data_IF_988881703089
#
_entry.id   IF_988881703089
#
_cell.length_a   1.000
_cell.length_b   1.000
_cell.length_c   1.000
_cell.angle_alpha   90.00
_cell.angle_beta   90.00
_cell.angle_gamma   90.00
#
_symmetry.space_group_name_H-M   'P 1'
#
loop_
_entity.id
_entity.type
_entity.pdbx_description
1 polymer ?
#
# COMPACT_ATOMS: atom_id res chain seq x y z
N UNK A 1 40.36 6.49 24.25
CA UNK A 1 42.14 5.99 24.97
C UNK A 1 43.54 6.40 23.63
N UNK A 2 43.95 6.09 24.42
CA UNK A 2 45.32 6.44 23.18
C UNK A 2 45.87 4.98 22.76
N UNK A 3 46.35 4.96 21.95
CA UNK A 3 47.18 4.14 20.94
C UNK A 3 47.58 3.19 21.89
N UNK A 4 48.79 3.57 22.74
CA UNK A 4 49.40 2.69 23.56
C UNK A 4 48.79 1.66 24.45
N UNK A 5 47.64 2.04 24.82
CA UNK A 5 46.72 1.51 26.29
C UNK A 5 45.52 0.29 24.71
N UNK A 6 45.20 0.87 23.36
CA UNK A 6 44.72 -0.12 22.83
C UNK A 6 45.67 -0.97 22.75
N UNK A 7 46.70 -0.99 22.06
CA UNK A 7 47.71 -1.85 21.67
C UNK A 7 47.90 -3.16 22.67
N UNK A 8 48.41 -2.38 23.75
CA UNK A 8 48.19 -3.03 24.96
C UNK A 8 47.37 -4.18 24.72
N UNK A 9 46.28 -3.88 25.41
CA UNK A 9 44.80 -4.52 25.41
C UNK A 9 44.41 -5.80 24.63
N UNK A 10 45.01 -5.05 22.82
CA UNK A 10 44.67 -6.36 22.14
C UNK A 10 45.59 -7.17 21.98
N UNK A 11 46.97 -6.56 22.27
CA UNK A 11 47.83 -7.59 22.98
C UNK A 11 47.53 -8.85 23.35
N UNK A 12 47.04 -8.80 24.89
CA UNK A 12 47.04 -9.54 26.16
C UNK A 12 45.67 -10.12 26.09
N UNK A 13 44.27 -9.64 24.94
CA UNK A 13 43.46 -10.03 24.67
C UNK A 13 43.41 -11.70 23.98
N UNK A 14 44.31 -11.37 22.92
CA UNK A 14 45.49 -12.18 22.30
C UNK A 14 46.32 -13.17 22.57
N UNK A 15 46.06 -12.81 23.90
CA UNK A 15 47.52 -13.54 25.44
C UNK A 15 49.17 -13.61 24.60
N UNK A 16 49.32 -12.46 23.89
CA UNK A 16 50.80 -12.88 23.45
C UNK A 16 51.64 -11.77 24.33
N UNK A 17 52.79 -12.44 24.54
CA UNK A 17 54.18 -11.74 25.18
C UNK A 17 54.50 -10.35 24.32
N UNK A 18 55.44 -9.37 24.57
CA UNK A 18 55.26 -8.11 23.62
C UNK A 18 56.51 -8.46 22.90
N UNK A 19 57.03 -10.11 23.35
CA UNK A 19 58.30 -10.88 22.53
C UNK A 19 57.87 -11.29 21.09
N UNK A 20 56.88 -11.99 21.17
CA UNK A 20 56.26 -12.67 20.65
C UNK A 20 55.22 -11.39 19.28
N UNK A 21 54.52 -10.44 20.17
CA UNK A 21 54.63 -9.42 19.39
C UNK A 21 55.72 -9.16 18.58
N UNK A 22 56.75 -8.41 18.97
CA UNK A 22 58.12 -8.15 18.20
C UNK A 22 58.25 -8.82 16.88
N UNK A 23 58.44 -10.38 17.17
CA UNK A 23 58.82 -10.92 16.68
C UNK A 23 57.78 -11.23 15.61
N UNK A 24 57.18 -11.09 15.42
CA UNK A 24 55.46 -11.06 14.45
C UNK A 24 55.72 -10.02 13.55
N UNK A 25 55.90 -8.44 14.09
CA UNK A 25 56.12 -7.19 13.89
C UNK A 25 57.11 -6.96 13.04
N UNK A 26 58.47 -7.86 13.48
CA UNK A 26 59.97 -8.15 12.81
C UNK A 26 60.36 -6.96 13.29
N UNK A 27 60.44 -6.79 14.25
CA UNK A 27 61.09 -5.49 15.38
C UNK A 27 61.65 -5.86 16.63
N UNK A 28 62.55 -5.15 16.78
CA UNK A 28 62.83 -5.49 18.93
C UNK A 28 61.75 -5.20 19.70
N UNK A 29 61.64 -6.22 20.71
CA UNK A 29 61.42 -6.16 22.30
C UNK A 29 60.87 -4.99 22.83
N UNK A 30 62.06 -3.90 22.94
CA UNK A 30 61.97 -2.55 23.21
C UNK A 30 61.29 -1.69 22.22
N UNK A 31 61.25 -2.17 20.78
CA UNK A 31 60.28 -1.49 19.83
C UNK A 31 59.02 -1.39 20.50
N UNK A 32 58.46 -2.60 20.90
CA UNK A 32 57.14 -2.89 21.07
C UNK A 32 56.83 -2.75 22.57
N UNK A 33 57.95 -2.22 23.47
CA UNK A 33 57.46 -1.44 24.84
C UNK A 33 57.07 -0.12 24.97
N UNK A 34 58.16 0.43 23.90
CA UNK A 34 57.91 1.84 23.26
C UNK A 34 56.54 2.37 23.58
N UNK A 35 56.13 1.70 21.91
CA UNK A 35 54.96 1.82 21.66
C UNK A 35 53.71 1.68 22.67
N UNK A 36 53.22 0.58 23.49
CA UNK A 36 52.78 0.57 24.70
C UNK A 36 52.94 1.42 25.80
N UNK A 37 54.43 1.88 26.05
CA UNK A 37 54.18 2.53 26.70
C UNK A 37 54.53 4.08 26.36
N UNK A 38 53.95 4.67 25.24
CA UNK A 38 54.22 5.97 24.49
C UNK A 38 55.22 6.75 24.52
N UNK A 39 56.18 6.07 23.99
CA UNK A 39 57.46 6.83 24.17
C UNK A 39 58.07 7.20 22.87
N UNK A 40 57.13 6.16 21.77
CA UNK A 40 57.20 6.22 20.24
C UNK A 40 56.21 6.23 19.74
N UNK A 41 55.91 6.49 18.04
CA UNK A 41 54.51 5.92 17.43
C UNK A 41 55.41 4.47 16.64
N UNK A 42 55.01 3.56 16.12
CA UNK A 42 54.86 2.74 14.50
C UNK A 42 54.80 3.68 13.45
N UNK A 43 55.24 3.36 12.00
CA UNK A 43 54.86 3.62 10.96
C UNK A 43 54.22 3.06 10.34
N UNK A 44 53.25 3.73 9.36
CA UNK A 44 52.20 3.70 9.16
C UNK A 44 51.90 1.91 8.20
N UNK A 45 53.09 1.14 7.86
CA UNK A 45 53.49 -0.01 7.64
C UNK A 45 53.68 -0.90 8.47
N UNK A 46 54.33 -0.79 9.49
CA UNK A 46 54.42 -1.57 10.93
C UNK A 46 52.25 -1.12 11.75
N UNK A 47 51.55 -0.33 11.76
CA UNK A 47 50.56 -0.45 12.15
C UNK A 47 49.47 -1.00 11.63
N UNK A 48 49.78 -1.65 10.01
CA UNK A 48 48.65 -2.02 9.07
C UNK A 48 49.36 -3.55 9.17
N UNK A 49 50.38 -4.47 9.54
CA UNK A 49 50.61 -5.02 10.19
C UNK A 49 50.04 -5.87 11.41
N UNK A 50 50.22 -4.62 12.06
CA UNK A 50 49.30 -4.79 13.72
C UNK A 50 48.42 -5.31 13.40
N UNK A 51 47.86 -4.51 12.40
CA UNK A 51 46.23 -5.00 12.43
C UNK A 51 45.97 -6.30 12.09
N UNK A 52 46.70 -6.81 11.34
CA UNK A 52 46.37 -8.44 10.65
C UNK A 52 46.81 -8.80 12.06
N UNK A 53 48.26 -8.76 12.59
CA UNK A 53 48.16 -9.84 13.88
C UNK A 53 47.40 -9.39 14.49
N UNK A 54 46.59 -8.68 15.07
CA UNK A 54 45.58 -8.29 16.50
C UNK A 54 44.65 -8.80 15.54
N UNK A 55 43.91 -9.11 14.61
CA UNK A 55 42.90 -8.78 13.65
C UNK A 55 41.87 -8.14 14.03
N UNK A 56 42.16 -6.76 13.85
CA UNK A 56 41.20 -5.70 14.51
C UNK A 56 41.33 -4.86 13.18
N UNK A 57 40.43 -3.63 12.88
CA UNK A 57 40.91 -2.47 12.46
C UNK A 57 41.90 -0.99 12.81
N UNK A 58 42.53 -0.65 11.75
CA UNK A 58 43.09 0.33 11.79
C UNK A 58 42.74 1.29 12.68
N UNK A 59 41.47 1.41 12.57
CA UNK A 59 40.59 2.42 13.28
C UNK A 59 40.36 2.06 14.90
N UNK A 60 40.58 0.61 15.25
CA UNK A 60 40.51 0.07 16.32
C UNK A 60 41.98 0.50 17.24
N UNK A 61 43.37 0.50 16.85
CA UNK A 61 44.05 1.13 16.97
C UNK A 61 44.60 2.46 17.47
N UNK A 62 43.93 3.32 16.17
CA UNK A 62 44.34 4.83 16.22
C UNK A 62 43.59 5.41 17.40
N UNK A 63 44.30 6.62 17.62
CA UNK A 63 43.72 7.56 18.70
C UNK A 63 42.32 8.62 18.58
N UNK A 64 41.11 8.17 19.39
CA UNK A 64 40.23 8.66 19.30
C UNK A 64 39.55 10.19 18.82
N UNK A 65 41.17 10.86 19.17
CA UNK A 65 41.23 12.31 18.15
C UNK A 65 41.24 12.65 16.98
N UNK A 66 42.67 11.52 16.19
CA UNK A 66 42.56 12.16 14.87
C UNK A 66 41.74 10.85 13.91
N UNK A 67 40.47 9.68 14.50
CA UNK A 67 39.60 9.36 13.59
C UNK A 67 38.39 10.35 14.43
N UNK A 68 37.81 11.26 13.37
CA UNK A 68 36.69 11.64 13.68
C UNK A 68 35.91 10.93 13.45
N UNK A 69 35.67 9.90 13.77
CA UNK A 69 34.50 9.00 14.11
C UNK A 69 34.33 8.13 15.38
N UNK A 70 33.11 8.42 16.18
CA UNK A 70 33.05 7.93 16.72
C UNK A 70 32.95 6.37 17.48
N UNK A 71 33.87 5.10 17.58
CA UNK A 71 32.97 3.97 17.77
C UNK A 71 33.16 3.85 19.18
N UNK A 72 31.90 4.27 20.04
CA UNK A 72 31.01 3.17 21.14
C UNK A 72 30.35 1.88 20.68
N UNK A 73 30.94 1.02 20.42
CA UNK A 73 30.50 0.05 20.30
C UNK A 73 29.74 -0.75 21.93
N UNK A 74 28.58 -0.21 22.25
CA UNK A 74 27.72 -0.60 22.96
C UNK A 74 26.29 0.21 22.83
N UNK A 75 25.57 -0.38 22.01
CA UNK A 75 24.21 0.30 22.24
C UNK A 75 24.04 1.47 21.71
N UNK A 76 24.30 2.17 20.42
CA UNK A 76 24.50 3.46 20.11
C UNK A 76 22.71 3.89 20.01
N UNK A 77 22.64 4.04 21.54
CA UNK A 77 21.16 5.07 21.35
C UNK A 77 21.60 6.49 20.16
N UNK A 78 20.73 5.79 19.09
CA UNK A 78 20.80 6.94 18.10
C UNK A 78 20.11 8.63 18.39
N UNK A 79 21.39 9.09 18.34
CA UNK A 79 21.01 10.94 18.73
C UNK A 79 20.77 11.44 16.73
N UNK A 80 19.14 11.46 17.65
CA UNK A 80 18.71 12.30 16.35
C UNK A 80 19.51 13.61 16.38
N UNK A 81 20.01 14.00 16.99
CA UNK A 81 21.18 15.77 16.87
C UNK A 81 22.21 15.16 15.87
N UNK A 82 22.58 14.00 15.22
CA UNK A 82 23.09 13.74 13.77
C UNK A 82 22.63 13.82 12.72
N UNK A 83 21.26 13.10 12.95
CA UNK A 83 21.04 13.86 11.47
C UNK A 83 20.12 14.54 11.47
N UNK A 84 19.60 15.71 12.45
CA UNK A 84 19.95 17.15 12.46
C UNK A 84 20.79 17.94 11.88
N UNK A 85 21.69 17.67 12.10
CA UNK A 85 22.92 18.45 11.67
C UNK A 85 23.34 18.23 10.41
N UNK A 86 23.57 16.82 10.19
CA UNK A 86 23.53 16.31 8.59
C UNK A 86 22.55 16.93 7.54
N UNK A 87 21.18 17.05 8.26
CA UNK A 87 20.03 17.89 7.48
C UNK A 87 20.47 19.11 7.49
N UNK A 88 20.64 20.22 8.32
CA UNK A 88 20.96 21.42 8.52
C UNK A 88 22.12 21.66 7.34
N UNK A 89 23.58 20.65 7.53
CA UNK A 89 24.23 20.44 6.73
C UNK A 89 23.84 21.06 5.01
N UNK A 90 22.94 20.15 4.88
CA UNK A 90 22.25 20.02 3.02
C UNK A 90 21.72 21.24 3.12
N UNK A 91 20.86 21.52 3.98
CA UNK A 91 20.00 23.21 3.75
C UNK A 91 21.23 24.10 3.33
N UNK A 92 22.16 24.41 4.41
CA UNK A 92 22.77 25.41 4.44
C UNK A 92 23.80 24.95 3.11
N UNK A 93 24.40 23.61 2.53
CA UNK A 93 24.82 23.84 1.00
C UNK A 93 23.95 23.76 -0.16
N UNK A 94 22.72 23.62 0.41
CA UNK A 94 21.80 24.24 -0.78
C UNK A 94 21.40 25.43 -0.88
N UNK A 95 22.05 26.31 -0.26
CA UNK A 95 21.39 27.49 0.36
C UNK A 95 22.46 28.54 -0.95
N UNK A 96 23.78 28.07 0.05
CA UNK A 96 25.18 28.37 -0.30
C UNK A 96 24.99 28.34 -1.92
N UNK A 97 24.52 27.13 -2.40
CA UNK A 97 24.49 26.58 -3.94
C UNK A 97 23.73 28.03 -4.74
N UNK A 98 22.31 27.75 -3.74
CA UNK A 98 21.76 28.23 -4.47
C UNK A 98 21.61 30.15 -5.24
N UNK A 99 22.85 30.65 -3.97
CA UNK A 99 23.64 32.40 -3.75
C UNK A 99 24.49 32.38 -4.94
N UNK A 100 25.10 31.21 -5.36
CA UNK A 100 26.60 31.05 -5.96
C UNK A 100 25.52 30.96 -7.66
N UNK A 101 24.81 30.37 -7.77
CA UNK A 101 24.28 30.21 -9.17
C UNK A 101 23.79 31.44 -9.91
N UNK A 102 23.38 31.46 -11.13
CA UNK A 102 22.98 32.74 -12.15
C UNK A 102 21.01 32.58 -12.04
N UNK A 103 20.78 33.53 -12.11
CA UNK A 103 19.63 33.41 -12.57
C UNK A 103 19.01 32.56 -13.31
N UNK A 104 19.27 32.66 -14.65
CA UNK A 104 19.02 31.23 -15.65
C UNK A 104 19.17 30.11 -14.77
N UNK A 105 20.18 29.64 -14.34
CA UNK A 105 20.91 28.42 -13.58
C UNK A 105 19.61 28.25 -12.92
N UNK A 106 18.79 29.29 -11.40
CA UNK A 106 18.25 28.81 -10.70
C UNK A 106 16.76 28.70 -11.18
N UNK A 107 16.59 29.08 -12.83
CA UNK A 107 15.14 29.18 -13.30
C UNK A 107 15.03 27.45 -13.81
N UNK A 108 15.65 27.38 -14.57
CA UNK A 108 16.31 25.53 -14.68
C UNK A 108 15.97 24.50 -13.85
N UNK A 109 16.70 25.21 -12.53
CA UNK A 109 16.66 23.81 -11.29
C UNK A 109 15.43 23.82 -10.95
N UNK A 110 14.64 24.92 -10.34
CA UNK A 110 13.06 25.07 -10.02
C UNK A 110 12.46 24.06 -10.64
N UNK A 111 12.73 24.84 -12.49
CA UNK A 111 11.85 23.82 -13.13
C UNK A 111 12.12 22.41 -13.57
N UNK A 112 13.08 21.92 -13.40
CA UNK A 112 13.60 20.59 -13.20
C UNK A 112 12.94 19.54 -12.42
N UNK A 113 12.81 20.23 -11.03
CA UNK A 113 12.26 19.73 -9.70
C UNK A 113 10.90 19.58 -9.71
N UNK A 114 9.99 20.82 -9.99
CA UNK A 114 8.95 20.94 -10.57
C UNK A 114 8.42 19.75 -11.13
N UNK A 115 8.93 19.29 -12.70
CA UNK A 115 8.78 18.54 -13.53
C UNK A 115 9.10 16.77 -13.08
N UNK A 116 9.95 17.01 -12.36
CA UNK A 116 10.50 15.41 -11.81
C UNK A 116 9.04 15.48 -10.33
N UNK A 117 8.60 16.40 -9.92
CA UNK A 117 7.23 16.23 -8.91
C UNK A 117 6.29 15.47 -9.39
N UNK A 118 6.05 16.46 -10.64
CA UNK A 118 5.01 16.36 -11.37
C UNK A 118 4.66 14.68 -12.09
N UNK A 119 5.85 14.30 -12.32
CA UNK A 119 6.16 12.80 -12.98
C UNK A 119 6.07 11.95 -11.87
N UNK A 120 6.81 12.25 -10.59
CA UNK A 120 7.19 11.17 -9.52
C UNK A 120 5.35 11.17 -8.98
N UNK A 121 4.48 12.37 -8.72
CA UNK A 121 3.67 11.93 -8.26
C UNK A 121 1.76 11.41 -9.51
N UNK A 122 2.16 11.93 -10.70
CA UNK A 122 1.69 11.13 -11.92
C UNK A 122 1.77 9.38 -11.61
N UNK A 123 3.00 8.83 -11.79
CA UNK A 123 3.52 7.51 -11.80
C UNK A 123 2.55 7.03 -10.35
N UNK A 124 2.89 7.55 -9.48
CA UNK A 124 2.53 7.15 -8.10
C UNK A 124 0.45 7.19 -8.27
N UNK A 125 0.10 8.28 -8.85
CA UNK A 125 -1.15 8.42 -8.89
C UNK A 125 -1.66 7.07 -9.51
N UNK A 126 -1.15 6.66 -10.51
CA UNK A 126 -1.65 5.21 -11.66
C UNK A 126 -1.58 4.36 -11.13
N UNK A 127 -0.46 4.06 -10.05
CA UNK A 127 -0.60 2.75 -9.14
C UNK A 127 -1.76 3.12 -8.07
N UNK A 128 -1.70 4.02 -7.44
CA UNK A 128 -2.96 3.98 -6.47
C UNK A 128 -4.60 3.13 -6.93
N UNK A 129 -4.63 4.44 -8.72
CA UNK A 129 -6.01 4.43 -9.16
C UNK A 129 -6.26 2.67 -9.09
N UNK A 130 -5.25 2.27 -10.47
CA UNK A 130 -5.36 0.55 -10.17
C UNK A 130 -5.34 -0.14 -9.13
N UNK A 131 -4.87 -0.05 -7.93
CA UNK A 131 -5.10 -0.75 -6.89
C UNK A 131 -6.39 -0.79 -5.91
N UNK A 132 -7.15 0.88 -5.68
CA UNK A 132 -7.85 1.35 -5.88
C UNK A 132 -9.39 0.63 -6.07
N UNK A 133 -9.52 0.34 -7.45
CA UNK A 133 -10.28 0.28 -7.89
C UNK A 133 -10.24 -1.49 -8.35
N UNK A 134 -9.09 -1.58 -8.35
CA UNK A 134 -9.37 -3.44 -9.04
C UNK A 134 -9.37 -4.13 -7.34
N UNK A 135 -8.67 -3.49 -6.28
CA UNK A 135 -8.43 -4.93 -5.20
C UNK A 135 -9.30 -3.77 -3.97
N UNK A 136 -9.28 -2.57 -3.43
CA UNK A 136 -9.74 -2.12 -2.16
C UNK A 136 -11.60 -1.70 -2.33
N UNK A 137 -11.53 -1.67 -3.36
CA UNK A 137 -13.36 -0.94 -4.06
C UNK A 137 -13.84 -2.55 -4.43
N UNK A 138 -13.26 -3.78 -4.56
CA UNK A 138 -13.53 -4.58 -4.82
C UNK A 138 -13.68 -5.40 -3.16
N UNK A 139 -12.78 -5.45 -2.61
CA UNK A 139 -12.79 -5.75 -1.17
C UNK A 139 -13.84 -5.12 -0.04
N UNK A 140 -13.94 -3.70 -0.49
CA UNK A 140 -15.19 -2.95 0.49
C UNK A 140 -15.97 -3.17 -0.01
N UNK A 141 -16.21 -3.56 -1.09
CA UNK A 141 -17.86 -3.94 -1.56
C UNK A 141 -18.44 -4.95 -1.17
N UNK A 142 -17.63 -5.98 -0.04
CA UNK A 142 -18.41 -7.09 0.46
C UNK A 142 -18.51 -6.52 1.80
N UNK A 143 -18.70 -5.00 2.38
CA UNK A 143 -18.81 -4.60 3.73
C UNK A 143 -20.07 -3.80 3.72
N UNK A 144 -20.48 -3.54 4.40
CA UNK A 144 -21.90 -2.08 4.43
C UNK A 144 -21.37 -1.25 4.33
N UNK A 145 -21.66 -0.21 3.87
CA UNK A 145 -21.29 1.16 3.25
C UNK A 145 -20.80 1.84 3.81
N UNK A 146 -21.32 2.41 5.36
CA UNK A 146 -20.17 3.16 6.41
C UNK A 146 -18.77 2.49 6.44
N UNK A 147 -18.70 1.05 6.48
CA UNK A 147 -17.39 0.29 6.94
C UNK A 147 -16.77 0.61 5.86
N UNK A 148 -17.17 0.38 4.42
CA UNK A 148 -16.17 0.70 3.38
C UNK A 148 -15.87 2.27 3.19
N UNK A 149 -16.43 3.15 3.01
CA UNK A 149 -16.09 4.59 3.54
C UNK A 149 -15.03 4.94 4.56
N UNK A 150 -14.65 3.94 5.67
CA UNK A 150 -13.86 4.00 7.11
C UNK A 150 -12.39 3.56 6.38
N UNK A 151 -12.45 2.48 5.28
CA UNK A 151 -11.64 1.10 4.57
C UNK A 151 -11.02 2.19 3.65
N UNK A 152 -12.08 2.57 2.82
CA UNK A 152 -11.36 3.90 1.65
C UNK A 152 -10.77 5.05 2.05
N UNK A 153 -10.99 5.67 2.90
CA UNK A 153 -10.23 6.99 3.89
C UNK A 153 -9.27 6.50 4.29
N UNK A 154 -9.03 4.85 5.05
CA UNK A 154 -7.82 4.77 5.45
C UNK A 154 -6.65 4.55 4.76
N UNK A 155 -7.08 3.57 3.62
CA UNK A 155 -6.11 3.25 2.23
C UNK A 155 -5.78 4.84 1.85
N UNK A 156 -6.62 5.63 1.54
CA UNK A 156 -6.19 7.24 0.91
C UNK A 156 -5.35 7.57 1.45
N UNK A 157 -5.51 7.58 2.64
CA UNK A 157 -4.44 8.85 3.80
C UNK A 157 -3.28 7.45 3.81
N UNK A 158 -3.63 6.78 4.01
CA UNK A 158 -2.14 5.74 4.17
C UNK A 158 -1.00 6.25 2.71
N UNK A 159 -2.28 6.12 1.29
CA UNK A 159 -0.87 6.24 0.08
C UNK A 159 -1.01 7.34 0.15
N UNK A 160 -1.55 8.87 0.58
CA UNK A 160 -1.04 9.90 0.81
C UNK A 160 0.26 10.19 1.08
N UNK A 161 0.06 9.84 2.15
CA UNK A 161 1.47 9.85 3.30
C UNK A 161 2.40 9.17 2.76
N UNK A 162 2.42 7.98 2.16
CA UNK A 162 3.36 7.03 1.47
C UNK A 162 4.10 7.68 0.60
N UNK A 163 2.60 8.45 -0.69
CA UNK A 163 3.70 9.06 -1.71
C UNK A 163 4.13 10.66 -1.84
N UNK A 164 3.84 11.12 -0.37
CA UNK A 164 4.99 12.51 -0.10
C UNK A 164 6.13 11.96 0.13
N UNK A 165 6.33 10.87 1.79
CA UNK A 165 7.38 10.38 1.90
C UNK A 165 8.21 10.02 0.90
N UNK A 166 7.88 9.14 0.14
CA UNK A 166 9.11 8.36 -1.32
C UNK A 166 9.17 9.64 -2.15
N UNK A 167 8.10 10.25 -2.64
CA UNK A 167 8.54 11.70 -3.70
C UNK A 167 9.26 12.61 -3.28
N UNK A 168 9.47 12.48 -1.90
CA UNK A 168 10.42 13.77 -1.09
C UNK A 168 11.50 12.89 -0.92
N UNK A 169 11.87 11.86 -0.66
CA UNK A 169 13.36 10.88 -0.76
C UNK A 169 13.74 10.87 -2.09
N UNK A 170 12.90 10.95 -3.04
CA UNK A 170 13.76 10.20 -4.86
C UNK A 170 14.02 11.81 -5.19
N UNK A 171 13.19 13.07 -4.90
CA UNK A 171 13.28 14.24 -5.24
C UNK A 171 14.21 14.75 -5.09
N UNK A 172 14.52 14.20 -3.17
CA UNK A 172 16.26 14.84 -2.77
C UNK A 172 17.31 14.32 -3.36
N UNK A 173 17.16 12.65 -3.47
CA UNK A 173 18.11 12.11 -3.96
C UNK A 173 18.15 12.56 -5.07
N UNK A 174 17.67 12.62 -6.53
CA UNK A 174 17.48 13.18 -7.38
C UNK A 174 18.77 14.44 -7.19
N UNK A 175 17.77 15.28 -6.64
CA UNK A 175 18.59 16.84 -6.59
C UNK A 175 20.10 16.79 -5.92
N UNK A 176 20.06 16.23 -4.97
CA UNK A 176 21.92 16.39 -4.63
C UNK A 176 22.39 15.87 -5.50
N UNK A 177 22.19 14.19 -6.33
CA UNK A 177 23.01 13.77 -7.97
C UNK A 177 23.41 15.44 -9.06
N UNK A 178 22.14 15.62 -8.94
CA UNK A 178 22.11 16.44 -10.24
C UNK A 178 22.70 18.18 -9.92
N UNK A 179 22.56 18.47 -8.73
CA UNK A 179 22.61 19.67 -8.19
C UNK A 179 23.71 19.57 -7.16
N UNK A 180 23.68 19.14 -5.93
CA UNK A 180 24.73 19.48 -4.62
C UNK A 180 25.99 18.92 -5.18
N UNK A 181 26.07 17.77 -5.73
CA UNK A 181 27.56 17.55 -5.66
C UNK A 181 28.24 17.52 -6.90
N UNK A 182 27.33 18.63 -7.82
CA UNK A 182 28.07 19.36 -8.81
C UNK A 182 28.53 20.65 -8.04
N UNK A 183 28.34 21.29 -7.49
CA UNK A 183 28.45 22.48 -6.98
C UNK A 183 29.46 22.42 -5.65
N UNK A 184 29.76 21.40 -4.71
CA UNK A 184 30.72 21.07 -3.59
C UNK A 184 31.96 20.38 -4.31
N UNK A 185 32.45 20.82 -5.75
CA UNK A 185 33.50 20.71 -6.13
C UNK A 185 34.21 21.71 -6.96
N UNK A 186 34.14 23.05 -6.29
CA UNK A 186 34.68 24.07 -6.73
C UNK A 186 35.29 25.06 -5.32
N UNK A 187 36.18 24.17 -4.55
CA UNK A 187 36.59 25.50 -3.74
C UNK A 187 38.54 24.60 -3.68
N UNK A 188 39.32 25.26 -5.04
CA UNK A 188 40.83 25.10 -4.89
C UNK A 188 40.85 26.41 -3.99
N UNK A 189 41.69 26.00 -2.78
CA UNK A 189 42.35 27.11 -1.81
C UNK A 189 43.52 27.51 -2.18
N UNK A 190 44.25 26.84 -2.82
CA UNK A 190 45.56 27.08 -3.86
C UNK A 190 45.82 26.96 -4.94
N UNK A 191 44.90 27.85 -5.93
CA UNK A 191 45.24 28.00 -7.12
C UNK A 191 46.35 29.03 -7.36
N UNK A 192 47.13 28.91 -7.74
CA UNK A 192 48.42 30.03 -7.36
C UNK A 192 48.51 31.31 -8.12
N UNK A 193 48.37 32.50 -7.30
CA UNK A 193 48.88 33.59 -7.78
C UNK A 193 50.03 33.28 -8.50
N UNK A 194 50.19 33.71 -10.03
CA UNK A 194 50.84 34.19 -10.82
C UNK A 194 51.17 35.98 -10.69
N UNK A 195 51.84 36.25 -9.93
CA UNK A 195 52.82 37.54 -10.17
C UNK A 195 53.40 37.34 -11.44
N UNK A 196 53.08 38.60 -11.77
CA UNK A 196 53.71 38.98 -13.26
C UNK A 196 55.15 39.94 -12.81
N UNK A 197 56.29 39.64 -12.88
CA UNK A 197 56.90 40.58 -12.68
C UNK A 197 57.51 41.83 -13.92
N UNK A 198 57.34 42.92 -13.75
CA UNK A 198 57.33 43.62 -14.56
C UNK A 198 58.56 43.99 -15.60
N UNK A 199 58.98 44.60 -17.00
CA UNK A 199 60.17 44.99 -17.23
C UNK A 199 60.44 46.59 -16.59
N UNK A 200 61.38 46.56 -16.15
CA UNK A 200 61.85 47.79 -15.61
C UNK A 200 62.57 48.72 -17.05
N UNK A 201 62.81 49.95 -17.09
CA UNK A 201 63.80 50.89 -17.53
C UNK A 201 62.60 51.57 -18.62
N UNK A 202 62.34 52.63 -19.09
CA UNK A 202 63.25 53.87 -18.77
C UNK A 202 62.56 55.05 -18.91
N UNK A 203 62.54 56.30 -18.17
CA UNK A 203 62.87 57.72 -18.43
C UNK A 203 61.57 58.20 -18.80
N UNK A 204 60.84 58.99 -17.91
CA UNK A 204 61.01 60.39 -17.66
C UNK A 204 59.76 61.12 -17.11
N UNK A 205 60.21 62.02 -16.10
CA UNK A 205 59.37 62.94 -15.16
C UNK A 205 58.01 63.22 -15.66
N UNK A 206 56.89 62.84 -14.45
CA UNK A 206 56.07 64.56 -13.99
C UNK A 206 54.77 63.78 -13.46
N UNK A 207 54.76 64.07 -12.15
CA UNK A 207 53.87 64.53 -11.37
C UNK A 207 51.97 63.73 -11.73
N UNK A 208 51.50 62.49 -10.74
CA UNK A 208 50.88 62.31 -10.23
C UNK A 208 50.21 61.15 -9.92
N UNK A 209 50.27 61.25 -8.43
CA UNK A 209 49.78 60.20 -7.70
C UNK A 209 48.93 60.05 -8.31
N UNK A 210 48.62 58.60 -8.50
CA UNK A 210 47.06 58.08 -9.58
C UNK A 210 47.12 56.75 -8.24
N UNK A 211 45.74 56.78 -7.40
CA UNK A 211 45.87 55.73 -6.78
C UNK A 211 45.05 54.34 -7.74
N UNK A 212 45.80 53.76 -8.77
CA UNK A 212 44.83 52.21 -9.66
C UNK A 212 44.63 51.23 -8.34
N UNK A 213 42.93 50.95 -7.86
CA UNK A 213 42.76 50.22 -7.87
C UNK A 213 42.33 49.23 -8.92
N UNK A 214 43.41 47.69 -8.42
CA UNK A 214 43.04 47.10 -9.27
C UNK A 214 42.08 46.18 -8.91
N UNK A 215 41.25 46.01 -10.00
CA UNK A 215 39.95 45.20 -9.76
C UNK A 215 40.60 43.71 -10.25
N UNK A 216 40.74 43.19 -9.14
CA UNK A 216 41.38 41.35 -9.31
C UNK A 216 39.98 40.92 -9.74
N UNK A 217 39.81 40.92 -10.67
CA UNK A 217 38.79 39.56 -11.41
C UNK A 217 38.87 38.23 -11.60
N UNK A 218 38.38 37.51 -10.37
CA UNK A 218 38.06 36.07 -9.80
C UNK A 218 37.99 35.21 -10.68
N UNK A 219 39.09 34.64 -12.20
CA UNK A 219 38.53 33.74 -12.53
C UNK A 219 38.28 32.41 -12.30
N UNK A 220 37.38 31.68 -11.75
CA UNK A 220 37.67 30.36 -11.03
C UNK A 220 37.43 29.58 -12.31
N UNK A 221 38.69 29.00 -12.69
CA UNK A 221 38.68 27.53 -13.21
C UNK A 221 38.46 26.50 -12.42
N UNK A 222 37.19 25.66 -13.27
CA UNK A 222 36.63 23.97 -12.43
C UNK A 222 37.46 22.98 -12.96
N UNK A 223 38.01 22.70 -12.27
CA UNK A 223 38.43 21.01 -12.28
C UNK A 223 37.53 20.44 -11.48
N UNK A 224 36.99 19.08 -12.60
CA UNK A 224 36.00 18.06 -11.74
C UNK A 224 36.64 16.73 -11.75
N UNK A 225 37.20 16.55 -10.74
CA UNK A 225 37.15 15.53 -10.08
C UNK A 225 35.97 14.60 -9.36
N UNK A 226 35.50 13.67 -10.70
CA UNK A 226 34.04 12.87 -10.40
C UNK A 226 34.95 11.75 -9.19
N UNK A 227 34.77 11.98 -7.96
CA UNK A 227 35.16 10.92 -6.95
C UNK A 227 34.12 9.66 -6.35
N UNK A 228 33.73 9.03 -7.03
CA UNK A 228 32.46 7.84 -6.87
C UNK A 228 31.71 7.26 -5.47
N UNK A 229 32.18 8.56 -4.05
CA UNK A 229 31.39 7.96 -3.17
C UNK A 229 29.95 8.80 -2.89
N UNK A 230 29.15 7.71 -3.39
CA UNK A 230 27.79 8.27 -2.62
C UNK A 230 27.57 7.81 -1.67
N UNK A 231 28.09 8.98 -0.91
CA UNK A 231 27.39 8.98 0.53
C UNK A 231 26.00 9.11 0.83
N UNK A 232 25.15 8.44 1.15
CA UNK A 232 23.66 8.62 1.21
C UNK A 232 23.76 9.14 2.53
N UNK A 233 23.28 10.36 2.71
CA UNK A 233 22.93 11.23 4.03
C UNK A 233 22.30 10.36 4.94
N UNK A 234 23.09 10.11 6.38
CA UNK A 234 22.14 9.34 7.04
C UNK A 234 20.64 9.48 7.64
N UNK A 235 20.41 10.64 7.21
CA UNK A 235 19.08 11.18 7.33
C UNK A 235 17.97 10.65 6.71
N UNK A 236 17.88 10.46 5.61
CA UNK A 236 17.62 9.36 4.38
C UNK A 236 17.42 8.16 5.24
N UNK A 237 18.33 7.25 5.73
CA UNK A 237 18.01 6.26 6.56
C UNK A 237 17.07 6.51 7.80
N UNK A 238 16.86 7.47 8.35
CA UNK A 238 15.99 7.75 9.08
C UNK A 238 14.64 8.38 8.49
N UNK A 239 14.76 8.55 7.35
CA UNK A 239 13.49 8.70 6.68
C UNK A 239 13.07 7.22 6.04
N UNK A 240 13.48 6.69 5.91
CA UNK A 240 13.11 5.23 5.58
C UNK A 240 13.03 4.04 6.87
N UNK A 241 13.35 4.54 7.86
CA UNK A 241 13.00 3.80 9.10
C UNK A 241 11.20 4.43 9.52
N UNK A 242 11.20 5.67 9.55
CA UNK A 242 10.05 6.13 9.84
C UNK A 242 9.17 5.87 8.65
N UNK A 243 9.13 5.78 7.15
CA UNK A 243 8.43 5.03 6.43
C UNK A 243 7.97 4.08 6.48
N UNK A 244 8.96 3.16 7.29
CA UNK A 244 9.01 1.07 7.77
C UNK A 244 8.14 1.48 8.89
N UNK A 245 8.81 1.87 10.08
CA UNK A 245 7.53 2.25 10.65
C UNK A 245 6.27 2.95 10.49
N UNK A 246 6.10 3.34 9.81
CA UNK A 246 4.40 3.88 9.04
C UNK A 246 3.98 2.73 8.72
N UNK A 247 4.69 1.84 7.73
CA UNK A 247 4.15 0.48 7.03
C UNK A 247 3.79 -0.19 7.95
N UNK A 248 4.70 -0.60 8.76
CA UNK A 248 4.03 -1.86 10.05
C UNK A 248 3.02 -1.39 10.32
N UNK A 249 3.02 0.03 11.11
CA UNK A 249 1.65 0.74 11.56
C UNK A 249 0.34 0.14 10.60
N UNK A 250 0.42 0.39 9.56
CA UNK A 250 -0.61 0.00 8.23
C UNK A 250 -0.99 -1.74 8.46
N UNK A 251 0.02 -2.18 8.67
CA UNK A 251 -0.25 -3.94 8.14
C UNK A 251 -0.90 -4.03 9.55
N UNK A 252 -0.68 -3.71 10.37
CA UNK A 252 -1.24 -3.79 12.19
C UNK A 252 -2.44 -3.64 11.80
N UNK A 253 -3.10 -2.60 11.01
CA UNK A 253 -4.27 -2.36 11.12
C UNK A 253 -4.98 -3.36 9.72
N UNK A 254 -4.49 -3.88 8.96
CA UNK A 254 -5.09 -4.49 8.11
C UNK A 254 -5.24 -6.51 8.43
N UNK A 255 -4.10 -6.38 9.53
CA UNK A 255 -4.19 -7.79 10.34
C UNK A 255 -5.24 -8.32 10.74
N UNK A 256 -5.86 -6.59 11.91
CA UNK A 256 -7.06 -7.39 12.62
C UNK A 256 -8.50 -7.47 11.89
N UNK A 257 -8.97 -6.70 10.77
CA UNK A 257 -10.28 -7.71 10.09
C UNK A 257 -9.38 -8.72 9.42
N UNK A 258 -8.44 -9.10 8.66
CA UNK A 258 -7.99 -10.58 8.61
C UNK A 258 -8.40 -11.18 9.38
N UNK A 259 -7.70 -11.43 10.58
CA UNK A 259 -7.67 -11.92 12.17
C UNK A 259 -9.56 -12.34 12.06
N UNK A 260 -10.06 -11.27 12.12
CA UNK A 260 -12.18 -11.82 12.21
C UNK A 260 -12.39 -12.47 10.70
N UNK A 261 -12.08 -12.23 9.64
CA UNK A 261 -12.65 -12.95 8.46
C UNK A 261 -11.97 -13.97 8.48
N UNK A 262 -10.56 -14.88 8.91
CA UNK A 262 -9.88 -15.64 9.26
C UNK A 262 -10.99 -16.67 10.42
N UNK A 263 -11.37 -16.24 11.40
CA UNK A 263 -12.44 -16.62 12.32
C UNK A 263 -14.08 -17.10 11.99
N UNK A 264 -14.52 -16.24 10.68
CA UNK A 264 -15.28 -16.41 10.29
C UNK A 264 -15.25 -17.26 9.17
N UNK A 265 -13.84 -17.22 8.65
CA UNK A 265 -13.99 -18.54 7.62
C UNK A 265 -13.81 -20.01 8.08
N UNK A 266 -13.19 -19.58 9.86
CA UNK A 266 -12.93 -21.45 10.33
C UNK A 266 -14.51 -21.79 10.65
N UNK A 267 -15.61 -20.96 11.01
CA UNK A 267 -16.79 -21.03 11.47
C UNK A 267 -18.06 -21.43 9.97
N UNK A 268 -17.53 -21.06 8.93
CA UNK A 268 -18.22 -21.20 7.49
C UNK A 268 -17.51 -22.76 7.08
N UNK A 269 -16.32 -22.77 7.28
CA UNK A 269 -15.84 -24.50 6.97
C UNK A 269 -16.25 -25.50 7.74
N UNK A 270 -16.60 -25.10 9.05
CA UNK A 270 -16.70 -26.26 10.12
C UNK A 270 -18.64 -25.95 9.66
N UNK A 271 -19.10 -25.17 9.73
CA UNK A 271 -20.72 -25.48 9.43
C UNK A 271 -20.79 -26.22 8.05
N UNK A 272 -19.98 -26.34 6.96
CA UNK A 272 -19.94 -27.12 5.83
C UNK A 272 -19.78 -28.36 6.14
N UNK A 273 -18.77 -28.73 7.33
CA UNK A 273 -18.62 -29.95 7.47
C UNK A 273 -19.91 -30.70 8.63
N UNK A 274 -20.64 -30.07 9.09
CA UNK A 274 -21.60 -30.42 10.01
C UNK A 274 -22.90 -30.94 8.65
N UNK A 275 -22.46 -30.55 7.29
CA UNK A 275 -23.80 -30.30 6.24
C UNK A 275 -23.27 -31.64 5.40
N UNK A 276 -22.13 -32.09 5.84
CA UNK A 276 -21.07 -33.39 4.67
C UNK A 276 -22.35 -34.83 4.64
N UNK A 277 -23.03 -34.75 5.79
CA UNK A 277 -24.11 -35.81 5.49
C UNK A 277 -25.40 -35.49 4.51
N UNK A 278 -25.48 -34.50 4.06
CA UNK A 278 -26.32 -33.94 3.12
C UNK A 278 -25.93 -33.68 1.75
N UNK A 279 -24.69 -34.31 1.72
CA UNK A 279 -23.91 -34.49 0.12
C UNK A 279 -22.33 -34.18 -0.10
N UNK A 280 -21.69 -34.63 -1.29
CA UNK A 280 -20.46 -34.39 -1.77
C UNK A 280 -20.31 -32.76 -1.85
N UNK A 281 -21.38 -31.83 -2.42
CA UNK A 281 -20.97 -30.53 -2.42
C UNK A 281 -20.48 -29.77 -1.16
N UNK A 282 -21.15 -29.78 -0.01
CA UNK A 282 -20.37 -29.60 1.51
C UNK A 282 -18.98 -30.45 1.62
N UNK A 283 -18.98 -31.30 1.58
CA UNK A 283 -17.46 -32.08 1.32
C UNK A 283 -16.44 -31.41 0.59
N UNK A 284 -16.90 -30.51 -0.43
CA UNK A 284 -15.85 -29.60 -1.42
C UNK A 284 -15.37 -28.65 -0.57
N UNK A 285 -17.08 -27.75 0.36
CA UNK A 285 -16.83 -26.33 0.95
C UNK A 285 -16.12 -26.45 1.77
N UNK A 286 -16.12 -28.07 2.39
CA UNK A 286 -14.97 -28.17 3.46
C UNK A 286 -13.94 -28.03 3.33
N UNK A 287 -13.01 -28.71 2.20
CA UNK A 287 -12.09 -28.93 1.59
C UNK A 287 -11.64 -27.53 0.78
N UNK A 288 -12.21 -26.93 0.46
CA UNK A 288 -11.80 -25.93 -0.03
C UNK A 288 -11.64 -24.19 1.01
N UNK A 289 -12.75 -24.48 1.93
CA UNK A 289 -12.90 -23.49 2.75
C UNK A 289 -11.38 -23.86 3.87
N UNK A 290 -10.94 -25.09 4.46
CA UNK A 290 -9.78 -25.37 4.97
C UNK A 290 -8.36 -24.98 4.09
N UNK A 291 -8.41 -24.86 2.74
CA UNK A 291 -7.44 -24.51 2.17
C UNK A 291 -7.65 -22.86 2.33
N UNK A 292 -8.77 -21.89 2.05
CA UNK A 292 -8.35 -20.55 2.27
C UNK A 292 -8.21 -20.61 3.49
N UNK A 293 -8.20 -20.88 4.56
CA UNK A 293 -7.77 -20.90 5.96
C UNK A 293 -6.40 -21.15 6.29
N UNK A 294 -5.63 -22.01 5.21
CA UNK A 294 -4.12 -22.22 5.70
C UNK A 294 -3.93 -21.39 4.87
N UNK A 295 -4.07 -20.58 4.03
CA UNK A 295 -4.03 -19.70 3.08
C UNK A 295 -3.74 -18.04 4.21
N UNK A 296 -5.02 -17.95 4.76
CA UNK A 296 -5.48 -16.91 5.61
C UNK A 296 -3.91 -17.03 6.92
N UNK A 297 -3.67 -17.91 7.03
CA UNK A 297 -2.79 -18.27 8.13
C UNK A 297 -1.10 -17.80 7.79
N UNK A 298 -1.27 -18.20 6.50
CA UNK A 298 0.19 -18.18 5.42
C UNK A 298 0.48 -16.60 5.42
N UNK A 299 -0.53 -15.95 5.13
CA UNK A 299 -0.77 -13.96 4.98
C UNK A 299 -0.66 -13.48 6.02
N UNK A 300 -0.88 -14.02 7.37
CA UNK A 300 -0.52 -13.54 8.91
C UNK A 300 0.85 -13.93 9.49
N UNK A 301 1.34 -15.22 9.15
CA UNK A 301 2.60 -14.92 9.05
C UNK A 301 3.57 -14.37 8.29
N UNK A 302 3.58 -13.92 7.39
CA UNK A 302 4.03 -12.88 6.33
C UNK A 302 3.74 -11.36 6.97
N UNK A 303 2.93 -10.98 7.18
CA UNK A 303 2.80 -9.90 8.13
C UNK A 303 3.04 -9.83 9.55
N UNK A 304 3.03 -10.96 10.02
CA UNK A 304 4.13 -10.76 11.52
C UNK A 304 5.14 -11.05 11.36
N UNK A 305 6.14 -11.59 10.77
CA UNK A 305 7.67 -11.45 10.32
C UNK A 305 8.14 -10.25 10.07
N UNK A 306 7.30 -9.86 8.98
CA UNK A 306 7.83 -8.66 8.60
C UNK A 306 7.36 -7.00 9.72
N UNK A 307 6.18 -7.30 10.40
CA UNK A 307 6.17 -6.18 11.08
C UNK A 307 7.37 -5.96 12.70
N UNK A 308 7.47 -7.91 12.63
CA UNK A 308 8.28 -8.21 13.92
C UNK A 308 9.72 -8.37 13.46
N UNK A 309 10.25 -7.52 12.64
CA UNK A 309 11.22 -7.82 11.38
C UNK A 309 11.80 -9.84 11.69
N UNK A 310 11.59 -10.45 11.94
CA UNK A 310 12.01 -11.47 11.79
C UNK A 310 12.03 -12.13 10.27
N UNK A 311 13.19 -13.21 10.10
CA UNK A 311 13.51 -13.63 8.95
C UNK A 311 12.58 -14.88 8.61
N UNK A 312 12.40 -14.54 7.22
CA UNK A 312 11.36 -15.47 6.43
C UNK A 312 11.85 -16.67 5.99
N UNK A 313 11.19 -18.03 6.08
CA UNK A 313 11.65 -19.01 5.79
C UNK A 313 11.03 -19.22 4.28
N UNK A 314 11.44 -18.41 3.50
CA UNK A 314 10.84 -18.80 1.81
C UNK A 314 10.25 -19.81 1.14
N UNK A 315 11.03 -20.77 1.58
CA UNK A 315 10.42 -22.05 1.66
C UNK A 315 9.75 -22.58 2.17
N UNK A 316 9.66 -22.44 3.05
CA UNK A 316 8.09 -22.97 4.25
C UNK A 316 6.90 -22.39 3.36
N UNK A 317 7.03 -21.01 3.23
CA UNK A 317 5.92 -19.95 2.93
C UNK A 317 5.68 -20.26 1.47
N UNK A 318 6.24 -20.86 0.52
CA UNK A 318 6.04 -21.11 -0.57
C UNK A 318 5.12 -22.65 -0.64
N UNK A 319 5.85 -23.64 0.05
CA UNK A 319 4.80 -25.18 0.11
C UNK A 319 3.28 -25.14 0.52
N UNK A 320 3.50 -23.74 1.65
CA UNK A 320 1.94 -23.41 2.43
C UNK A 320 1.13 -23.00 1.33
N UNK A 321 1.37 -22.37 0.27
CA UNK A 321 0.57 -21.52 -0.99
C UNK A 321 0.48 -22.32 -1.67
N UNK A 322 1.24 -23.10 -2.13
CA UNK A 322 0.88 -24.65 -2.97
C UNK A 322 0.00 -25.32 -2.28
N UNK A 323 0.20 -25.51 -1.49
CA UNK A 323 -1.07 -26.47 -0.43
C UNK A 323 -1.92 -26.15 -0.08
N UNK A 324 -2.29 -24.72 0.09
CA UNK A 324 -3.30 -23.75 0.48
C UNK A 324 -4.27 -23.90 -0.82
N UNK A 325 -3.38 -23.44 -2.23
CA UNK A 325 -4.13 -23.41 -3.30
C UNK A 325 -4.50 -24.68 -4.26
N UNK A 326 -3.77 -25.96 -3.61
CA UNK A 326 -4.09 -26.96 -4.20
C UNK A 326 -5.32 -27.69 -3.33
N UNK A 327 -5.86 -27.05 -2.63
CA UNK A 327 -6.56 -27.25 -1.33
C UNK A 327 -7.95 -27.19 -1.99
N UNK A 328 -8.02 -25.72 -2.12
CA UNK A 328 -8.91 -24.43 -2.91
C UNK A 328 -9.60 -25.29 -3.77
N UNK A 329 -8.39 -25.29 -4.96
CA UNK A 329 -8.84 -26.27 -6.46
C UNK A 329 -8.99 -27.19 -6.37
N UNK A 330 -8.81 -28.34 -5.44
CA UNK A 330 -9.69 -29.76 -5.00
C UNK A 330 -11.06 -29.97 -4.69
N UNK A 331 -11.25 -28.98 -3.42
CA UNK A 331 -12.51 -28.48 -3.08
C UNK A 331 -13.88 -28.01 -3.44
N UNK A 332 -13.08 -26.76 -4.21
CA UNK A 332 -14.04 -26.08 -5.92
C UNK A 332 -13.98 -27.00 -6.58
N UNK A 333 -13.51 -27.98 -7.00
CA UNK A 333 -13.63 -28.71 -7.87
C UNK A 333 -15.12 -29.64 -7.56
N UNK A 334 -14.82 -30.37 -6.61
CA UNK A 334 -15.52 -31.28 -6.50
C UNK A 334 -16.91 -30.21 -5.71
N UNK A 335 -17.50 -29.73 -5.54
CA UNK A 335 -18.30 -27.93 -5.04
C UNK A 335 -19.02 -28.68 -6.34
N UNK A 336 -17.87 -27.85 -7.37
CA UNK A 336 -18.41 -27.25 -8.78
C UNK A 336 -19.55 -28.07 -9.53
N UNK A 337 -18.28 -29.34 -9.88
CA UNK A 337 -19.11 -30.27 -10.79
C UNK A 337 -19.94 -30.86 -9.72
N UNK A 338 -20.16 -31.28 -8.39
CA UNK A 338 -21.54 -32.04 -8.15
C UNK A 338 -22.71 -30.92 -7.55
N UNK A 339 -22.53 -29.40 -7.85
CA UNK A 339 -23.31 -28.80 -7.70
C UNK A 339 -24.25 -28.42 -9.75
N UNK A 340 -23.38 -28.51 -10.52
CA UNK A 340 -24.02 -28.84 -11.89
C UNK A 340 -24.87 -30.07 -12.06
N UNK A 341 -24.56 -31.26 -11.47
CA UNK A 341 -25.60 -32.28 -11.30
C UNK A 341 -26.86 -31.52 -10.51
N UNK A 342 -27.09 -30.65 -9.89
CA UNK A 342 -28.38 -30.76 -9.63
C UNK A 342 -29.28 -30.34 -10.81
N UNK A 343 -30.53 -30.36 -10.12
CA UNK A 343 -32.30 -30.13 -10.84
C UNK A 343 -32.50 -28.71 -10.52
N UNK A 344 -33.38 -28.07 -11.14
CA UNK A 344 -34.06 -26.97 -11.43
C UNK A 344 -35.43 -27.19 -10.84
N UNK A 345 -35.33 -26.27 -9.45
CA UNK A 345 -36.77 -26.27 -8.34
C UNK A 345 -37.71 -25.70 -9.10
N UNK A 346 -37.96 -26.53 -9.84
CA UNK A 346 -39.69 -25.63 -11.00
C UNK A 346 -41.10 -25.79 -9.91
N UNK A 347 -41.02 -27.07 -9.16
CA UNK A 347 -42.50 -27.42 -8.60
C UNK A 347 -42.77 -26.38 -7.14
N UNK A 348 -42.21 -25.22 -6.75
CA UNK A 348 -42.52 -24.51 -5.51
C UNK A 348 -43.25 -23.12 -6.05
N UNK A 349 -43.98 -23.28 -7.18
CA UNK A 349 -44.46 -22.04 -7.54
C UNK A 349 -45.93 -22.24 -6.61
N UNK A 350 -46.41 -20.99 -6.14
CA UNK A 350 -47.42 -20.61 -5.16
C UNK A 350 -48.25 -19.57 -6.15
N UNK A 351 -49.82 -20.04 -6.34
CA UNK A 351 -50.50 -18.42 -7.36
C UNK A 351 -51.16 -18.55 -5.96
N UNK A 352 -51.12 -16.85 -5.75
CA UNK A 352 -52.19 -16.22 -5.21
C UNK A 352 -53.50 -15.49 -6.03
N UNK A 353 -54.97 -15.60 -5.67
CA UNK A 353 -56.07 -14.74 -6.96
C UNK A 353 -56.42 -14.12 -5.54
N UNK A 354 -56.66 -12.49 -6.77
CA UNK A 354 -56.90 -11.16 -6.11
C UNK A 354 -58.34 -10.88 -7.17
N UNK A 355 -59.19 -10.66 -6.72
CA UNK A 355 -60.37 -10.34 -7.25
C UNK A 355 -60.71 -8.78 -6.84
N UNK A 356 -60.47 -7.75 -8.05
CA UNK A 356 -60.59 -6.31 -7.56
C UNK A 356 -61.86 -6.27 -8.43
N UNK A 357 -62.91 -5.25 -7.99
CA UNK A 357 -63.96 -4.68 -8.04
C UNK A 357 -63.56 -3.68 -9.11
N UNK A 358 -64.08 -3.73 -10.16
CA UNK A 358 -63.84 -2.58 -11.30
C UNK A 358 -64.47 -0.90 -10.79
N UNK A 359 -63.70 -0.09 -11.36
CA UNK A 359 -64.07 1.32 -10.76
C UNK A 359 -63.69 2.15 -12.04
N UNK A 360 -63.91 3.34 -12.51
CA UNK A 360 -63.52 4.43 -13.53
C UNK A 360 -62.12 4.67 -13.30
N UNK A 361 -61.79 4.70 -12.04
CA UNK A 361 -60.62 5.59 -11.38
C UNK A 361 -59.21 4.67 -10.60
N UNK A 362 -59.11 3.49 -11.38
CA UNK A 362 -58.36 2.32 -10.69
C UNK A 362 -56.89 2.89 -11.86
N UNK A 363 -56.00 2.66 -11.45
CA UNK A 363 -54.54 2.12 -11.62
C UNK A 363 -53.96 0.95 -11.73
N UNK A 364 -53.47 0.80 -12.38
CA UNK A 364 -52.28 -0.94 -12.54
C UNK A 364 -51.08 -0.58 -13.57
N UNK A 365 -50.27 -0.16 -12.77
CA UNK A 365 -49.16 0.22 -13.58
C UNK A 365 -48.68 -1.26 -14.08
N UNK A 366 -48.81 -2.14 -13.90
CA UNK A 366 -48.20 -4.13 -13.64
C UNK A 366 -48.69 -4.24 -14.93
N UNK A 367 -49.53 -3.54 -15.57
CA UNK A 367 -50.45 -4.08 -16.97
C UNK A 367 -49.27 -3.91 -18.36
N UNK A 368 -48.22 -2.77 -18.20
CA UNK A 368 -47.11 -2.68 -18.78
C UNK A 368 -45.43 -3.22 -18.38
N UNK A 369 -46.02 -4.04 -17.15
CA UNK A 369 -45.10 -5.02 -17.03
C UNK A 369 -44.09 -6.05 -18.25
N UNK A 370 -43.01 -6.59 -19.07
CA UNK A 370 -42.80 -7.22 -19.52
C UNK A 370 -43.17 -8.55 -18.99
N UNK A 371 -43.25 -9.19 -17.62
CA UNK A 371 -43.31 -10.13 -16.39
C UNK A 371 -45.18 -10.16 -16.58
N UNK A 372 -45.97 -9.04 -17.47
CA UNK A 372 -47.54 -9.29 -17.28
C UNK A 372 -48.39 -10.53 -18.21
N UNK A 373 -48.93 -11.28 -18.22
CA UNK A 373 -49.99 -12.05 -19.39
C UNK A 373 -51.28 -11.41 -19.04
N UNK A 374 -51.83 -11.03 -19.81
CA UNK A 374 -53.01 -10.20 -20.33
C UNK A 374 -54.03 -11.34 -21.01
N UNK A 375 -55.09 -11.89 -20.56
CA UNK A 375 -55.95 -12.73 -20.83
C UNK A 375 -57.51 -12.35 -20.85
N UNK A 376 -57.83 -11.66 -21.86
CA UNK A 376 -59.18 -10.79 -22.50
C UNK A 376 -60.45 -12.12 -22.51
N UNK A 377 -61.16 -11.42 -21.28
CA UNK A 377 -62.84 -12.55 -21.55
C UNK A 377 -63.72 -11.57 -20.93
N UNK A 378 -65.17 -11.58 -22.03
CA UNK A 378 -65.52 -10.36 -22.02
C UNK A 378 -66.89 -11.43 -20.67
N UNK A 379 -66.93 -12.08 -20.41
CA UNK A 379 -67.99 -12.60 -19.26
C UNK A 379 -67.54 -12.19 -17.48
N UNK A 380 -66.24 -11.54 -17.60
CA UNK A 380 -65.81 -10.81 -16.81
C UNK A 380 -66.19 -9.71 -16.49
N UNK A 381 -66.94 -9.31 -15.47
CA UNK A 381 -67.77 -7.91 -15.07
C UNK A 381 -66.57 -6.85 -13.87
N UNK A 382 -65.64 -8.01 -12.69
CA UNK A 382 -64.81 -7.36 -11.78
C UNK A 382 -62.98 -8.01 -12.81
N UNK A 383 -61.82 -7.70 -12.40
CA UNK A 383 -61.08 -8.23 -12.23
C UNK A 383 -60.62 -9.06 -12.20
N UNK A 384 -59.69 -10.27 -12.32
CA UNK A 384 -59.18 -11.17 -11.48
C UNK A 384 -57.28 -10.89 -11.87
N UNK A 385 -56.88 -11.57 -10.88
CA UNK A 385 -54.99 -11.22 -10.95
C UNK A 385 -54.61 -12.29 -10.47
N UNK A 386 -53.98 -13.22 -11.49
CA UNK A 386 -53.59 -14.43 -10.05
C UNK A 386 -52.40 -13.93 -10.49
N UNK A 387 -51.37 -13.96 -9.46
CA UNK A 387 -49.81 -13.96 -9.02
C UNK A 387 -49.18 -14.85 -9.37
N UNK A 388 -48.15 -15.39 -9.86
CA UNK A 388 -47.35 -16.75 -9.95
C UNK A 388 -46.02 -16.38 -9.53
N UNK A 389 -46.22 -17.06 -7.87
CA UNK A 389 -44.65 -16.68 -7.61
C UNK A 389 -43.84 -17.54 -6.31
N UNK A 390 -42.77 -17.93 -6.78
CA UNK A 390 -42.12 -18.42 -5.81
C UNK A 390 -42.44 -18.84 -4.18
N UNK A 391 -42.15 -19.65 -3.55
CA UNK A 391 -42.74 -20.06 -2.11
C UNK A 391 -42.26 -19.39 -1.39
N UNK A 392 -41.07 -18.82 -1.62
CA UNK A 392 -39.97 -17.56 -0.57
C UNK A 392 -40.04 -16.49 -1.31
N UNK A 393 -40.80 -15.78 -2.02
CA UNK A 393 -40.86 -14.59 -2.25
C UNK A 393 -42.53 -14.05 -2.40
N UNK A 394 -42.94 -14.10 -1.55
CA UNK A 394 -44.08 -13.71 -1.19
C UNK A 394 -44.49 -12.36 -2.31
N UNK A 395 -45.61 -12.32 -3.33
CA UNK A 395 -45.93 -11.21 -3.57
C UNK A 395 -47.43 -11.01 -3.39
N UNK A 396 -47.38 -9.35 -3.01
CA UNK A 396 -48.88 -8.96 -2.64
C UNK A 396 -49.23 -8.18 -2.99
N UNK A 397 -50.48 -7.78 -3.72
CA UNK A 397 -50.92 -6.52 -3.68
C UNK A 397 -51.59 -5.37 -3.09
N UNK A 398 -50.82 -4.13 -3.05
CA UNK A 398 -51.30 -3.39 -2.05
C UNK A 398 -52.59 -2.30 -3.14
N UNK A 399 -53.52 -1.54 -2.00
CA UNK A 399 -53.88 -0.54 -2.40
C UNK A 399 -53.81 0.81 -1.81
N UNK A 400 -53.31 1.72 -2.90
CA UNK A 400 -53.06 3.10 -2.25
C UNK A 400 -53.78 4.33 -2.68
N UNK A 401 -54.19 4.99 -2.28
CA UNK A 401 -54.54 5.96 -2.54
C UNK A 401 -53.83 7.31 -2.91
N UNK A 402 -54.11 8.07 -3.82
CA UNK A 402 -54.06 9.66 -4.31
C UNK A 402 -54.48 10.40 -3.47
N UNK A 403 -53.65 11.36 -2.31
CA UNK A 403 -54.21 12.13 -1.45
C UNK A 403 -54.32 13.34 -1.81
N UNK A 404 -53.98 14.05 -2.93
CA UNK A 404 -53.68 15.25 -3.15
C UNK A 404 -54.75 15.50 -4.49
N UNK A 405 -55.19 14.73 -4.95
CA UNK A 405 -56.33 14.93 -5.99
C UNK A 405 -57.80 14.80 -5.71
N UNK A 406 -58.75 15.65 -6.11
CA UNK A 406 -59.98 15.95 -5.87
C UNK A 406 -60.70 14.31 -6.04
N UNK A 407 -60.36 13.59 -7.23
CA UNK A 407 -60.95 12.38 -7.72
C UNK A 407 -59.59 11.24 -7.00
N UNK A 408 -60.59 10.49 -5.95
CA UNK A 408 -59.67 9.50 -5.94
C UNK A 408 -59.42 8.09 -6.34
N UNK A 409 -58.26 8.05 -6.77
CA UNK A 409 -57.60 7.78 -8.01
C UNK A 409 -57.33 5.69 -6.98
N UNK A 410 -57.01 5.27 -7.40
CA UNK A 410 -56.49 3.70 -6.87
C UNK A 410 -55.33 3.01 -7.66
N UNK A 411 -54.74 3.46 -7.10
CA UNK A 411 -53.11 2.38 -7.19
C UNK A 411 -53.36 1.20 -6.90
N UNK A 412 -52.76 0.25 -7.31
CA UNK A 412 -52.88 -1.14 -7.06
C UNK A 412 -50.97 -1.60 -7.56
N UNK A 413 -50.20 -1.33 -6.39
CA UNK A 413 -48.83 -1.99 -6.53
C UNK A 413 -48.73 -3.08 -6.28
N UNK A 414 -47.33 -3.84 -6.80
CA UNK A 414 -46.96 -5.36 -6.43
C UNK A 414 -45.79 -4.91 -5.83
N UNK A 415 -45.96 -5.70 -4.20
CA UNK A 415 -44.54 -5.22 -3.24
C UNK A 415 -44.19 -6.65 -3.11
N UNK A 416 -42.81 -6.74 -3.33
CA UNK A 416 -42.14 -8.42 -3.61
C UNK A 416 -41.83 -7.80 -1.29
N UNK A 417 -42.69 -8.84 -0.57
CA UNK A 417 -42.62 -9.10 0.67
C UNK A 417 -41.09 -9.91 0.58
N UNK A 418 -39.82 -8.90 0.49
CA UNK A 418 -38.55 -9.61 0.50
C UNK A 418 -38.24 -11.05 1.79
N UNK A 419 -38.18 -11.80 1.75
CA UNK A 419 -38.32 -12.94 2.70
C UNK A 419 -36.83 -12.77 3.80
N UNK A 420 -37.38 -12.64 5.10
CA UNK A 420 -35.99 -12.08 5.88
C UNK A 420 -35.33 -13.22 5.51
N UNK A 421 -34.26 -12.38 6.02
CA UNK A 421 -32.66 -13.07 5.75
C UNK A 421 -32.51 -14.80 6.01
N UNK A 422 -32.82 -14.94 7.24
CA UNK A 422 -32.59 -16.19 7.75
C UNK A 422 -33.49 -17.17 7.05
N UNK A 423 -35.19 -16.76 6.15
CA UNK A 423 -35.81 -17.74 5.77
C UNK A 423 -35.34 -17.78 4.14
N UNK A 424 -34.85 -17.00 3.67
CA UNK A 424 -33.91 -16.98 2.55
C UNK A 424 -32.75 -18.05 2.54
N UNK A 425 -32.00 -17.92 3.78
CA UNK A 425 -31.04 -18.75 3.58
C UNK A 425 -31.32 -20.43 4.22
N UNK A 426 -32.63 -20.71 4.82
CA UNK A 426 -33.32 -21.39 5.22
C UNK A 426 -33.53 -22.02 3.92
N UNK A 427 -33.98 -21.62 2.67
CA UNK A 427 -34.95 -22.25 1.50
C UNK A 427 -33.64 -22.49 0.94
N UNK A 428 -32.87 -21.71 0.70
CA UNK A 428 -31.63 -21.84 0.04
C UNK A 428 -30.64 -23.12 0.43
N UNK A 429 -30.77 -23.51 1.87
CA UNK A 429 -29.70 -24.75 2.50
C UNK A 429 -30.90 -25.90 2.37
N UNK A 430 -32.32 -25.73 1.99
CA UNK A 430 -32.77 -27.25 1.91
C UNK A 430 -32.96 -27.42 0.77
N UNK A 431 -33.22 -26.11 -0.22
CA UNK A 431 -32.88 -27.04 -1.49
C UNK A 431 -31.52 -27.33 -2.38
N UNK A 432 -30.14 -26.69 -1.07
CA UNK A 432 -29.20 -27.38 -1.54
C UNK A 432 -28.86 -29.29 -1.14
N UNK A 433 -29.98 -29.13 0.43
CA UNK A 433 -29.72 -30.37 0.95
C UNK A 433 -30.31 -31.69 -0.21
N UNK A 434 -31.49 -31.05 -0.91
CA UNK A 434 -32.22 -32.02 -1.84
C UNK A 434 -31.65 -31.91 -2.93
N UNK A 435 -30.52 -31.57 -3.40
CA UNK A 435 -29.86 -31.34 -4.26
C UNK A 435 -30.57 -30.13 -5.64
N UNK A 436 -31.32 -29.56 -5.67
CA UNK A 436 -31.97 -28.61 -6.47
C UNK A 436 -30.88 -27.12 -6.65
N UNK A 437 -31.59 -26.68 -7.58
CA UNK A 437 -30.97 -25.22 -8.09
C UNK A 437 -32.30 -24.87 -7.84
N UNK A 438 -31.51 -23.37 -6.91
CA UNK A 438 -32.78 -22.38 -6.80
C UNK A 438 -32.34 -21.40 -8.36
N UNK A 439 -33.77 -21.60 -8.53
CA UNK A 439 -34.01 -21.22 -10.31
C UNK A 439 -34.89 -19.75 -9.95
N UNK A 440 -34.48 -18.66 -10.10
CA UNK A 440 -35.89 -17.28 -9.87
C UNK A 440 -36.80 -16.95 -8.58
N UNK A 441 -36.07 -17.39 -8.20
CA UNK A 441 -36.82 -16.96 -6.10
C UNK A 441 -37.63 -15.37 -6.66
N UNK A 442 -36.97 -14.65 -7.53
CA UNK A 442 -37.58 -13.23 -7.28
C UNK A 442 -38.32 -12.84 -8.66
N UNK A 443 -38.15 -13.83 -9.57
CA UNK A 443 -39.30 -13.88 -10.51
C UNK A 443 -40.90 -14.30 -10.47
N UNK A 444 -41.62 -13.41 -10.72
CA UNK A 444 -43.07 -13.54 -10.38
C UNK A 444 -43.51 -13.37 -11.55
N UNK A 445 -44.90 -13.90 -12.54
CA UNK A 445 -45.65 -13.87 -13.03
C UNK A 445 -46.82 -13.54 -13.05
N UNK A 446 -47.27 -11.83 -13.51
CA UNK A 446 -48.90 -11.63 -12.89
C UNK A 446 -49.62 -12.06 -14.58
N UNK A 447 -50.97 -12.41 -14.01
CA UNK A 447 -51.54 -12.95 -15.11
C UNK A 447 -52.81 -12.20 -14.84
N UNK A 448 -53.28 -11.43 -15.79
CA UNK A 448 -54.69 -10.31 -15.54
C UNK A 448 -56.05 -10.98 -16.11
N UNK A 449 -56.66 -11.70 -15.84
CA UNK A 449 -58.15 -11.36 -16.54
C UNK A 449 -58.93 -10.50 -16.43
N UNK A 450 -59.37 -9.62 -17.15
CA UNK A 450 -60.12 -8.59 -17.80
C UNK A 450 -60.72 -8.84 -18.91
N UNK A 451 -61.77 -7.92 -19.04
CA UNK A 451 -62.40 -7.60 -20.34
C UNK A 451 -61.99 -6.84 -21.20
N UNK A 452 -62.51 -6.50 -22.36
CA UNK A 452 -61.89 -5.81 -23.19
C UNK A 452 -62.61 -4.39 -23.08
N UNK A 453 -63.41 -4.35 -23.03
CA UNK A 453 -63.90 -2.72 -22.40
C UNK A 453 -63.05 -2.19 -20.82
N UNK A 454 -62.89 -3.10 -19.88
CA UNK A 454 -62.16 -2.62 -18.74
C UNK A 454 -60.57 -2.33 -19.01
N UNK A 455 -60.16 -2.94 -20.53
CA UNK A 455 -58.42 -2.96 -20.54
C UNK A 455 -58.31 -1.62 -21.05
N UNK A 456 -59.47 -0.88 -22.01
CA UNK A 456 -58.93 -0.07 -22.54
C UNK A 456 -59.07 1.18 -21.43
N UNK A 457 -60.03 1.29 -20.61
CA UNK A 457 -60.29 1.93 -19.50
C UNK A 457 -58.57 2.28 -18.34
N UNK A 458 -58.52 1.23 -18.45
CA UNK A 458 -57.13 1.21 -17.28
C UNK A 458 -55.69 1.74 -18.31
N UNK A 459 -55.60 1.21 -19.49
CA UNK A 459 -54.60 1.42 -20.43
C UNK A 459 -54.69 3.10 -20.46
N UNK A 460 -55.82 3.98 -20.76
CA UNK A 460 -55.90 5.37 -20.66
C UNK A 460 -55.94 6.12 -19.57
N UNK A 461 -55.90 4.92 -18.56
CA UNK A 461 -55.96 5.99 -16.88
C UNK A 461 -54.29 5.77 -16.82
N UNK A 462 -53.53 4.79 -17.32
CA UNK A 462 -52.06 4.52 -16.66
C UNK A 462 -51.28 5.45 -17.43
N UNK A 463 -51.90 5.77 -19.03
CA UNK A 463 -51.43 6.78 -19.75
C UNK A 463 -51.34 8.32 -19.44
N UNK A 464 -52.25 8.50 -18.63
CA UNK A 464 -52.44 9.75 -17.99
C UNK A 464 -51.55 10.26 -17.13
N UNK A 465 -50.98 9.17 -16.61
CA UNK A 465 -49.60 9.22 -15.19
C UNK A 465 -48.34 9.95 -15.85
N UNK A 466 -48.30 9.07 -17.49
CA UNK A 466 -46.74 9.78 -17.69
C UNK A 466 -46.57 10.71 -18.49
N UNK A 467 -48.06 11.56 -18.73
CA UNK A 467 -47.94 12.99 -19.26
C UNK A 467 -47.39 14.07 -17.94
#
# INVERSE_FOLDING_TARGET
MKFCDKLQKQRKEKNMSQEQLADRCGVSRQAVSKWESGRSYPDMDKIMLLCEILDCNIYDLIDDVASGNTTSSKTKKMNIGNYLQEFLSFITKTVNMFWSMRLREKIKCILEIIIMIILITSILGIFYTFIYNEVIRSLSGLLPYPLQNIINAFFTCAYLIFSIIIGFIVVIHIFKIRYLDYFVTVEDEYANDKIIEEPINDDTNNNAKKEQRVFLEKKKNKIIIRDAKHSIYNFFYLLAKIAIVFFKGCLIMVALPLIMFLIFLIFCSMSALIFMKDGLFFAGLFVAGSGTVVLGICLLKIIYNFIFNQKMDIKNIFIILITSFSLIGVGGAISFCTYLNFYDNKDNLVTDHYNIKMNDNIILPAIDLPHTEIIVDDSLEDMVIDVKYHSGNKVSIEKDFDYDSNDKKYYYYFYDNMLSPIDSFKMALDSLKHKRRIYKIFDYKVIIHISSSNLEKIKLNNDLINE
#
